data_IF_076365987879
#
_entry.id   IF_076365987879
#
_cell.length_a   1.000
_cell.length_b   1.000
_cell.length_c   1.000
_cell.angle_alpha   90.00
_cell.angle_beta   90.00
_cell.angle_gamma   90.00
#
_symmetry.space_group_name_H-M   'P 1'
#
loop_
_entity.id
_entity.type
_entity.pdbx_description
1 polymer ?
#
# COMPACT_ATOMS: atom_id res chain seq x y z
N UNK A 1 -54.09 41.29 -9.16
CA UNK A 1 -53.50 40.67 -7.99
C UNK A 1 -52.33 40.05 -8.44
N UNK A 2 -51.08 40.95 -8.56
CA UNK A 2 -49.57 40.22 -8.64
C UNK A 2 -49.12 39.45 -7.13
N UNK A 3 -48.29 38.31 -7.94
CA UNK A 3 -47.76 37.52 -6.80
C UNK A 3 -47.19 36.76 -7.36
N UNK A 4 -46.32 37.22 -8.20
CA UNK A 4 -45.34 35.57 -8.62
C UNK A 4 -44.11 35.39 -7.29
N UNK A 5 -45.01 34.55 -6.87
CA UNK A 5 -43.55 33.69 -5.72
C UNK A 5 -42.46 33.16 -5.96
N UNK A 6 -41.70 33.62 -6.80
CA UNK A 6 -40.08 33.11 -6.94
C UNK A 6 -39.68 32.59 -5.21
N UNK A 7 -40.00 30.85 -6.15
CA UNK A 7 -39.12 30.27 -4.97
C UNK A 7 -37.73 29.99 -5.07
N UNK A 8 -37.02 30.65 -4.96
CA UNK A 8 -35.60 31.20 -5.30
C UNK A 8 -34.65 30.42 -3.97
N UNK A 9 -34.09 29.28 -4.75
CA UNK A 9 -32.77 28.41 -4.32
C UNK A 9 -32.84 27.49 -3.24
N UNK A 10 -33.36 26.80 -3.02
CA UNK A 10 -32.57 25.43 -2.74
C UNK A 10 -32.37 23.78 -3.68
N UNK A 11 -31.50 24.85 -4.94
CA UNK A 11 -30.36 23.90 -5.19
C UNK A 11 -29.48 23.47 -3.92
N UNK A 12 -29.83 22.51 -3.61
CA UNK A 12 -28.81 21.76 -2.56
C UNK A 12 -28.24 21.21 -3.33
N UNK A 13 -27.24 21.39 -3.99
CA UNK A 13 -26.19 20.63 -4.60
C UNK A 13 -25.42 20.00 -3.41
N UNK A 14 -26.12 19.08 -2.59
CA UNK A 14 -25.67 18.40 -2.08
C UNK A 14 -24.52 16.66 -3.14
N UNK A 15 -23.52 17.63 -3.75
CA UNK A 15 -22.96 16.84 -4.36
C UNK A 15 -22.32 16.13 -3.33
N UNK A 16 -23.04 14.88 -2.62
CA UNK A 16 -22.80 14.15 -1.71
C UNK A 16 -21.55 13.31 -2.38
N UNK A 17 -20.55 13.87 -1.76
CA UNK A 17 -18.73 12.61 -2.11
C UNK A 17 -19.59 10.94 -1.76
N UNK A 18 -19.03 10.44 -3.15
CA UNK A 18 -19.23 9.46 -2.98
C UNK A 18 -18.91 8.23 -2.08
N UNK A 19 -19.97 7.83 -1.16
CA UNK A 19 -19.45 7.04 0.30
C UNK A 19 -19.44 5.50 0.13
N UNK A 20 -18.90 5.26 0.90
CA UNK A 20 -18.90 3.27 0.92
C UNK A 20 -18.96 2.99 2.20
N UNK A 21 -19.86 2.37 2.75
CA UNK A 21 -20.07 2.28 4.32
C UNK A 21 -20.36 3.29 5.08
N UNK A 22 -20.41 4.57 5.03
CA UNK A 22 -20.65 6.04 5.58
C UNK A 22 -19.01 6.50 5.55
N UNK A 23 -18.31 6.03 4.92
CA UNK A 23 -16.57 6.47 4.39
C UNK A 23 -16.87 7.34 3.35
N UNK A 24 -16.51 8.72 3.33
CA UNK A 24 -16.43 9.24 1.94
C UNK A 24 -14.94 8.40 1.54
N UNK A 25 -15.17 8.93 -0.11
CA UNK A 25 -14.19 7.95 -1.05
C UNK A 25 -12.27 8.99 -0.57
N UNK A 26 -12.67 9.92 -0.35
CA UNK A 26 -10.93 11.32 -0.19
C UNK A 26 -10.47 10.17 1.50
N UNK A 27 -11.14 9.91 2.38
CA UNK A 27 -10.69 8.94 3.48
C UNK A 27 -10.09 7.63 2.94
N UNK A 28 -11.00 7.21 1.94
CA UNK A 28 -10.62 6.05 1.50
C UNK A 28 -8.63 6.17 1.20
N UNK A 29 -8.99 7.20 0.68
CA UNK A 29 -7.51 7.65 -0.73
C UNK A 29 -6.45 7.84 0.61
N UNK A 30 -6.38 8.30 1.94
CA UNK A 30 -6.07 8.58 3.03
C UNK A 30 -5.49 7.60 3.88
N UNK A 31 -6.24 6.27 3.73
CA UNK A 31 -5.90 5.36 4.02
C UNK A 31 -5.10 4.64 3.19
N UNK A 32 -5.41 4.20 2.29
CA UNK A 32 -4.68 3.57 1.51
C UNK A 32 -3.18 4.57 1.41
N UNK A 33 -2.90 5.64 1.32
CA UNK A 33 -1.69 6.18 1.01
C UNK A 33 -0.57 5.91 2.56
N UNK A 34 -1.13 5.59 3.62
CA UNK A 34 -0.33 5.69 4.80
C UNK A 34 -0.27 4.06 4.94
N UNK A 35 -1.22 3.36 4.60
CA UNK A 35 -1.14 1.78 4.34
C UNK A 35 0.47 1.47 3.55
N UNK A 36 -0.08 2.30 2.26
CA UNK A 36 1.44 1.94 1.21
C UNK A 36 2.07 2.69 1.77
N UNK A 37 2.67 3.28 2.46
CA UNK A 37 3.88 4.36 3.13
C UNK A 37 4.22 3.52 4.12
N UNK A 38 3.55 2.68 4.90
CA UNK A 38 3.89 1.71 5.95
C UNK A 38 4.23 0.44 5.44
N UNK A 39 3.85 0.28 4.22
CA UNK A 39 4.44 -1.11 3.83
C UNK A 39 5.95 -0.73 2.93
N UNK A 40 5.83 0.99 2.41
CA UNK A 40 7.61 0.93 2.36
C UNK A 40 8.70 1.17 2.91
N UNK A 41 8.23 1.53 4.67
CA UNK A 41 9.34 1.29 5.62
C UNK A 41 10.43 -0.31 5.31
N UNK A 42 9.66 -1.05 4.40
CA UNK A 42 10.67 -2.26 4.82
C UNK A 42 11.82 -1.76 3.67
N UNK A 43 11.83 -0.74 2.76
CA UNK A 43 12.86 -0.07 2.33
C UNK A 43 14.06 0.21 2.79
N UNK A 44 13.80 0.65 4.43
CA UNK A 44 14.30 1.35 5.67
C UNK A 44 14.88 0.40 6.33
N UNK A 45 13.76 -0.84 6.61
CA UNK A 45 13.73 -1.73 7.96
C UNK A 45 14.92 -2.61 7.47
N UNK A 46 15.17 -3.06 5.88
CA UNK A 46 15.96 -4.57 5.36
C UNK A 46 17.52 -4.02 5.45
N UNK A 47 17.90 -3.00 5.45
CA UNK A 47 19.52 -2.65 5.40
C UNK A 47 19.51 -2.80 6.97
N UNK A 48 18.54 -1.72 7.51
CA UNK A 48 18.67 -1.98 9.17
C UNK A 48 18.84 -2.68 9.67
N UNK A 49 17.71 -3.72 9.63
CA UNK A 49 17.92 -5.25 10.20
C UNK A 49 19.35 -6.18 9.86
N UNK A 50 20.50 -6.03 8.19
CA UNK A 50 21.40 -6.53 7.96
C UNK A 50 22.48 -5.78 9.42
N UNK A 51 22.41 -4.57 9.46
CA UNK A 51 23.08 -3.70 9.73
C UNK A 51 23.02 -4.25 11.71
N UNK A 52 22.21 -4.43 11.59
CA UNK A 52 21.67 -4.81 13.47
C UNK A 52 22.15 -6.18 13.61
N UNK A 53 22.11 -6.49 12.58
CA UNK A 53 22.85 -8.06 12.81
C UNK A 53 24.20 -8.49 12.80
N UNK A 54 24.57 -7.85 12.05
CA UNK A 54 26.52 -7.74 12.29
C UNK A 54 26.72 -6.64 13.38
N UNK A 55 26.05 -5.61 13.63
CA UNK A 55 26.78 -4.67 14.64
C UNK A 55 26.20 -4.53 16.19
N UNK A 56 24.93 -5.00 16.16
CA UNK A 56 23.93 -4.92 17.22
C UNK A 56 24.47 -5.53 18.63
N UNK A 57 25.20 -7.13 18.43
CA UNK A 57 25.61 -7.88 19.50
C UNK A 57 26.60 -6.73 20.21
N UNK A 58 27.59 -6.24 19.24
CA UNK A 58 28.63 -5.49 20.00
C UNK A 58 28.77 -4.14 20.44
N UNK A 59 27.57 -3.46 19.64
CA UNK A 59 27.07 -2.03 20.00
C UNK A 59 25.83 -1.84 21.28
N UNK A 60 25.34 -3.10 21.48
CA UNK A 60 24.31 -3.21 22.90
C UNK A 60 24.97 -4.07 23.95
N UNK A 61 25.94 -4.38 23.83
CA UNK A 61 27.00 -5.09 24.85
C UNK A 61 25.74 -6.40 25.25
N UNK A 62 25.43 -7.14 23.94
CA UNK A 62 24.43 -8.26 24.05
C UNK A 62 25.38 -9.49 23.77
N UNK A 63 24.41 -10.77 24.38
CA UNK A 63 25.38 -12.31 23.91
C UNK A 63 24.50 -12.26 22.37
N UNK A 64 25.47 -12.56 20.99
CA UNK A 64 25.47 -12.78 19.97
C UNK A 64 24.29 -13.62 19.32
N UNK A 65 23.80 -14.52 19.97
CA UNK A 65 23.09 -15.34 19.82
C UNK A 65 21.63 -15.46 20.36
N UNK A 66 21.19 -14.89 21.54
CA UNK A 66 20.85 -14.36 22.33
C UNK A 66 19.74 -13.12 21.26
N UNK A 67 20.88 -11.70 21.35
CA UNK A 67 20.53 -10.54 19.75
C UNK A 67 19.81 -11.62 19.06
N UNK A 68 20.56 -11.98 18.06
CA UNK A 68 20.52 -12.41 16.62
C UNK A 68 19.10 -13.60 17.29
N UNK A 69 18.93 -14.09 17.39
CA UNK A 69 17.28 -14.62 17.87
C UNK A 69 16.11 -13.67 17.78
N UNK A 70 16.26 -13.04 19.11
CA UNK A 70 15.10 -12.01 19.61
C UNK A 70 14.93 -11.55 17.99
N UNK A 71 16.09 -10.34 17.23
CA UNK A 71 16.25 -9.84 15.55
C UNK A 71 15.34 -10.52 14.87
N UNK A 72 15.94 -11.73 14.74
CA UNK A 72 14.70 -12.86 13.80
C UNK A 72 13.49 -13.09 13.91
N UNK A 73 12.87 -13.28 15.11
CA UNK A 73 11.61 -13.26 15.93
C UNK A 73 10.94 -11.69 15.64
N UNK A 74 11.55 -10.85 15.26
CA UNK A 74 10.88 -9.17 15.12
C UNK A 74 10.84 -9.19 13.88
N UNK A 75 12.04 -9.56 12.79
CA UNK A 75 11.88 -9.81 11.16
C UNK A 75 10.68 -10.65 10.87
N UNK A 76 10.69 -11.85 11.35
CA UNK A 76 9.59 -12.91 11.26
C UNK A 76 7.86 -12.19 11.28
N UNK A 77 8.26 -11.29 12.29
CA UNK A 77 6.78 -10.90 12.46
C UNK A 77 6.89 -9.43 11.64
N UNK A 78 7.60 -8.29 11.86
CA UNK A 78 7.73 -7.37 10.52
C UNK A 78 7.25 -7.88 9.29
N UNK A 79 7.64 -9.04 8.44
CA UNK A 79 7.45 -9.48 7.41
C UNK A 79 6.18 -10.18 7.26
N UNK A 80 5.49 -10.82 7.94
CA UNK A 80 4.03 -10.77 8.58
C UNK A 80 2.80 -9.50 7.95
N UNK A 81 3.32 -8.13 8.93
CA UNK A 81 2.78 -7.24 8.65
C UNK A 81 3.11 -6.38 7.50
N UNK A 82 4.00 -6.62 6.67
CA UNK A 82 4.55 -5.98 5.77
C UNK A 82 3.63 -6.42 4.30
N UNK A 83 3.41 -8.31 4.73
CA UNK A 83 2.52 -8.93 3.61
C UNK A 83 1.05 -8.09 3.76
N UNK A 84 0.35 -8.28 5.27
CA UNK A 84 -0.74 -7.85 5.56
C UNK A 84 -1.33 -6.44 5.07
N UNK A 85 -0.09 -5.84 5.46
CA UNK A 85 -0.69 -3.91 5.65
C UNK A 85 -0.66 -3.88 3.38
N UNK A 86 0.50 -4.78 2.58
CA UNK A 86 0.66 -4.23 1.11
C UNK A 86 -0.74 -4.89 0.93
N UNK A 87 -1.28 -6.25 1.81
CA UNK A 87 -2.55 -6.68 1.12
C UNK A 87 -3.45 -5.40 1.38
N UNK A 88 -4.10 -5.43 2.45
CA UNK A 88 -5.13 -4.43 2.87
C UNK A 88 -4.36 -3.00 1.85
N UNK A 89 -3.88 -2.45 1.40
CA UNK A 89 -3.25 -1.39 0.50
C UNK A 89 -3.85 -1.83 -0.43
N UNK A 90 -3.89 -2.92 -1.03
CA UNK A 90 -3.97 -2.92 -2.49
C UNK A 90 -5.73 -2.67 -2.66
N UNK A 91 -6.42 -3.54 -1.52
CA UNK A 91 -8.20 -3.55 -1.09
C UNK A 91 -8.50 -2.24 -1.44
N UNK A 92 -8.00 -1.40 -0.33
CA UNK A 92 -8.58 -0.20 0.34
C UNK A 92 -8.30 0.75 -1.05
N UNK A 93 -6.95 0.72 -2.01
CA UNK A 93 -6.66 1.61 -2.99
C UNK A 93 -7.92 0.87 -3.94
N UNK A 94 -8.18 -0.09 -3.96
CA UNK A 94 -9.03 -0.59 -5.30
C UNK A 94 -10.38 -0.05 -5.21
N UNK A 95 -11.01 0.25 -3.86
CA UNK A 95 -12.13 0.77 -3.35
C UNK A 95 -12.20 2.32 -3.57
N UNK A 96 -11.16 2.65 -2.88
CA UNK A 96 -11.51 3.68 -3.46
C UNK A 96 -11.42 4.10 -4.86
N UNK A 97 -10.58 3.51 -5.96
CA UNK A 97 -10.41 4.20 -7.39
C UNK A 97 -11.76 3.18 -7.56
N UNK A 98 -12.80 2.50 -7.21
CA UNK A 98 -13.97 2.01 -7.63
C UNK A 98 -15.32 3.33 -6.94
N UNK A 99 -15.00 3.59 -6.32
CA UNK A 99 -15.59 4.95 -5.27
C UNK A 99 -15.63 6.15 -6.22
N UNK A 100 -14.39 6.81 -6.66
CA UNK A 100 -14.06 7.82 -7.27
C UNK A 100 -14.22 7.74 -8.84
N UNK A 101 -14.41 6.73 -9.38
CA UNK A 101 -14.55 6.49 -10.86
C UNK A 101 -13.01 6.82 -11.68
N UNK A 102 -11.62 6.22 -10.88
CA UNK A 102 -10.63 6.49 -11.14
C UNK A 102 -10.45 6.27 -13.19
N UNK A 103 -9.89 7.23 -13.64
CA UNK A 103 -8.99 6.72 -14.73
C UNK A 103 -8.25 5.98 -15.06
N UNK A 104 -8.38 5.50 -16.42
CA UNK A 104 -7.57 4.13 -16.70
C UNK A 104 -6.19 4.33 -15.75
N UNK A 105 -5.54 5.31 -16.14
CA UNK A 105 -3.85 5.53 -15.55
C UNK A 105 -3.63 5.17 -14.34
N UNK A 106 -4.62 5.37 -13.45
CA UNK A 106 -4.50 5.31 -12.02
C UNK A 106 -4.93 3.57 -11.75
N UNK A 107 -5.89 3.06 -12.44
CA UNK A 107 -5.98 1.38 -12.66
C UNK A 107 -4.68 0.84 -13.34
N UNK A 108 -3.90 1.43 -13.89
CA UNK A 108 -2.51 0.60 -14.57
C UNK A 108 -1.44 0.63 -13.13
N UNK A 109 -1.20 1.64 -12.57
CA UNK A 109 -1.02 1.83 -11.21
C UNK A 109 -1.41 0.90 -10.28
N UNK A 110 -2.93 0.73 -10.11
CA UNK A 110 -3.07 -0.48 -9.71
C UNK A 110 -2.94 -1.31 -9.38
N UNK A 111 -3.11 -1.77 -10.81
CA UNK A 111 -2.86 -3.33 -11.61
C UNK A 111 -1.00 -3.67 -10.93
N UNK A 112 -0.46 -2.40 -11.47
CA UNK A 112 1.44 -2.57 -10.85
C UNK A 112 1.18 -3.10 -8.83
N UNK A 113 0.52 -2.33 -8.53
CA UNK A 113 0.71 -2.86 -7.04
C UNK A 113 -0.34 -3.96 -6.35
N UNK A 114 -1.16 -4.58 -7.44
CA UNK A 114 -1.36 -6.01 -7.21
C UNK A 114 -0.87 -7.12 -7.50
N UNK A 115 -0.16 -6.85 -8.83
CA UNK A 115 0.95 -7.80 -9.08
C UNK A 115 2.34 -7.89 -8.53
N UNK A 116 2.87 -6.85 -7.28
CA UNK A 116 3.68 -6.88 -6.47
C UNK A 116 3.33 -7.47 -4.96
N UNK A 117 2.10 -7.26 -4.58
CA UNK A 117 1.03 -7.45 -3.92
C UNK A 117 1.34 -9.27 -4.16
N UNK A 118 0.34 -9.71 -5.11
CA UNK A 118 0.35 -11.29 -5.19
C UNK A 118 1.97 -11.81 -5.51
N UNK A 119 2.97 -11.05 -6.16
CA UNK A 119 4.39 -11.62 -6.10
C UNK A 119 4.95 -11.99 -5.09
N UNK A 120 4.78 -11.05 -3.78
CA UNK A 120 5.32 -11.04 -2.74
C UNK A 120 4.49 -11.99 -1.79
N UNK A 121 3.30 -12.30 -2.13
CA UNK A 121 2.62 -13.67 -1.44
C UNK A 121 2.32 -15.07 -2.01
N UNK A 122 2.78 -14.70 -3.29
CA UNK A 122 3.73 -16.39 -3.68
C UNK A 122 4.90 -16.88 -3.21
N UNK A 123 5.46 -15.95 -2.85
CA UNK A 123 7.11 -16.25 -2.20
C UNK A 123 6.85 -16.98 -0.79
N UNK A 124 5.64 -17.03 -0.06
CA UNK A 124 5.53 -17.84 1.35
C UNK A 124 4.79 -19.12 0.85
N UNK A 125 3.83 -19.12 -0.27
CA UNK A 125 3.11 -20.32 -0.50
C UNK A 125 4.10 -21.25 -1.16
N UNK A 126 4.11 -22.70 -0.47
CA UNK A 126 4.78 -23.87 -0.67
C UNK A 126 4.30 -24.37 -1.74
N UNK A 127 3.40 -23.95 -2.26
CA UNK A 127 2.94 -25.04 -3.48
C UNK A 127 3.49 -24.82 -4.84
N UNK A 128 3.60 -22.90 -5.31
CA UNK A 128 4.43 -22.90 -6.84
C UNK A 128 5.93 -23.56 -7.04
N UNK A 129 5.78 -24.23 -7.93
CA UNK A 129 7.36 -24.42 -8.83
C UNK A 129 8.34 -23.66 -8.00
N UNK A 130 9.35 -23.56 -8.53
CA UNK A 130 10.67 -23.23 -7.49
C UNK A 130 11.21 -22.16 -8.55
N UNK A 131 10.65 -22.26 -10.07
CA UNK A 131 10.77 -21.08 -10.93
C UNK A 131 9.69 -20.69 -10.83
N UNK A 132 8.76 -20.14 -10.72
CA UNK A 132 7.23 -19.58 -10.53
C UNK A 132 8.09 -18.73 -8.83
N UNK A 133 8.53 -19.25 -8.41
CA UNK A 133 8.67 -18.55 -6.88
C UNK A 133 9.96 -17.60 -7.23
N UNK A 134 10.92 -18.00 -7.70
CA UNK A 134 12.10 -17.06 -8.11
C UNK A 134 11.79 -16.43 -9.31
N UNK A 135 10.68 -16.38 -10.19
CA UNK A 135 10.34 -15.11 -11.17
C UNK A 135 9.43 -13.90 -9.98
N UNK A 136 8.30 -14.36 -9.05
CA UNK A 136 7.81 -13.50 -8.20
C UNK A 136 8.75 -12.60 -7.35
N UNK A 137 10.07 -13.92 -6.78
CA UNK A 137 10.83 -12.72 -6.00
C UNK A 137 11.85 -11.62 -6.90
N UNK A 138 11.97 -12.31 -8.24
CA UNK A 138 12.62 -10.87 -8.85
C UNK A 138 11.44 -9.67 -9.04
N UNK A 139 10.24 -9.90 -9.64
CA UNK A 139 9.44 -9.53 -9.79
C UNK A 139 9.03 -8.38 -8.65
N UNK A 140 8.82 -8.77 -7.56
CA UNK A 140 8.71 -8.03 -6.10
C UNK A 140 9.93 -7.64 -5.58
N UNK A 141 11.04 -7.70 -5.69
CA UNK A 141 12.12 -7.27 -5.57
C UNK A 141 12.94 -6.00 -6.55
N UNK A 142 12.09 -5.94 -7.55
CA UNK A 142 12.37 -4.86 -8.64
C UNK A 142 12.04 -3.80 -8.28
N UNK A 143 12.64 -2.68 -8.09
CA UNK A 143 12.55 -1.35 -7.47
C UNK A 143 12.21 -0.40 -8.60
N UNK A 144 11.97 -0.51 -9.94
CA UNK A 144 11.43 -0.11 -10.69
C UNK A 144 9.95 -0.31 -10.87
N UNK A 145 9.07 -1.63 -10.39
CA UNK A 145 7.83 -1.46 -10.41
C UNK A 145 7.07 -0.84 -9.63
N UNK A 146 8.29 -0.90 -8.10
CA UNK A 146 7.64 -0.18 -6.91
C UNK A 146 7.47 1.26 -7.22
N UNK A 147 8.90 1.98 -8.11
CA UNK A 147 8.59 3.07 -8.60
C UNK A 147 7.89 3.58 -9.41
N UNK A 148 7.17 3.06 -10.33
CA UNK A 148 6.10 2.94 -11.50
C UNK A 148 5.29 2.88 -10.72
N UNK A 149 4.32 2.04 -9.69
CA UNK A 149 3.25 2.41 -8.93
C UNK A 149 2.61 3.33 -8.24
N UNK A 150 4.29 3.59 -7.10
CA UNK A 150 4.27 4.85 -6.62
C UNK A 150 3.83 6.53 -7.52
N UNK A 151 5.05 6.34 -8.72
CA UNK A 151 4.89 7.40 -9.51
C UNK A 151 3.38 7.97 -10.07
N UNK A 152 2.81 6.62 -10.42
CA UNK A 152 1.69 6.58 -11.35
C UNK A 152 0.58 7.02 -10.63
N UNK A 153 0.35 6.40 -9.09
CA UNK A 153 -0.68 6.58 -8.39
C UNK A 153 -0.30 8.20 -7.83
N UNK A 154 0.88 8.65 -7.56
CA UNK A 154 1.09 9.79 -6.84
C UNK A 154 1.02 10.99 -7.86
N UNK A 155 1.33 10.91 -8.86
CA UNK A 155 1.66 12.11 -10.32
C UNK A 155 -0.38 11.85 -10.80
N UNK A 156 -0.61 10.65 -11.08
CA UNK A 156 -2.10 10.38 -11.20
C UNK A 156 -3.12 11.26 -10.50
N UNK A 157 -2.83 11.19 -9.18
CA UNK A 157 -3.19 11.40 -8.41
C UNK A 157 -3.37 13.32 -8.23
N UNK A 158 -1.95 13.88 -8.75
CA UNK A 158 -1.79 15.13 -8.78
C UNK A 158 -2.42 15.50 -10.34
N UNK A 159 -2.58 14.72 -11.39
CA UNK A 159 -3.07 15.37 -12.86
C UNK A 159 -3.93 15.06 -12.78
N UNK A 160 -5.18 14.36 -12.07
CA UNK A 160 -6.67 14.05 -11.99
C UNK A 160 -7.58 14.76 -11.22
N UNK A 161 -7.38 14.75 -9.85
CA UNK A 161 -7.63 15.69 -8.97
C UNK A 161 -7.30 16.85 -9.66
#
# INVERSE_FOLDING_TARGET
MTSTALADGDDDDDDDEPKILGIEGEDLGEIALYLMVATLLIVVWKPTFMWLRKHGPERFEQEPREFKRKLGVFNRRFMKIHNWIGFSTAIVGTIHGIVLEWHWTLWAGMAALWILVFSGSMMQWRWPPKEVRKGARLLHLQRTLSVVAIVLLLIGHGIVD
#
